data_IF_103271625690
#
_entry.id   IF_103271625690
#
_cell.length_a   1.000
_cell.length_b   1.000
_cell.length_c   1.000
_cell.angle_alpha   90.00
_cell.angle_beta   90.00
_cell.angle_gamma   90.00
#
_symmetry.space_group_name_H-M   'P 1'
#
loop_
_entity.id
_entity.type
_entity.pdbx_description
1 polymer ?
#
# COMPACT_ATOMS: atom_id res chain seq x y z
N UNK A 1 18.32 3.89 2.53
CA UNK A 1 17.37 4.65 2.14
C UNK A 1 16.07 3.70 1.64
N UNK A 2 15.91 3.30 0.34
CA UNK A 2 15.32 2.66 -0.13
C UNK A 2 13.88 1.40 0.54
N UNK A 3 15.15 0.63 1.62
CA UNK A 3 14.53 -0.74 2.35
C UNK A 3 13.75 0.58 3.29
N UNK A 4 13.98 1.76 4.24
CA UNK A 4 13.01 2.29 4.60
C UNK A 4 11.42 2.73 3.97
N UNK A 5 12.27 3.23 2.83
CA UNK A 5 10.78 3.95 2.05
C UNK A 5 9.54 2.79 1.96
N UNK A 6 10.06 1.62 1.39
CA UNK A 6 9.11 0.64 1.76
C UNK A 6 8.41 -0.16 2.71
N UNK A 7 9.38 0.03 3.86
CA UNK A 7 8.68 -0.28 4.94
C UNK A 7 7.91 0.83 5.29
N UNK A 8 8.04 2.21 5.40
CA UNK A 8 7.62 3.18 5.65
C UNK A 8 5.88 3.07 5.43
N UNK A 9 6.17 2.50 3.35
CA UNK A 9 4.72 2.51 2.56
C UNK A 9 4.31 1.65 3.03
N UNK A 10 4.58 0.36 3.25
CA UNK A 10 3.91 -0.94 3.59
C UNK A 10 3.15 -0.51 5.38
N UNK A 11 4.07 -0.08 6.25
CA UNK A 11 3.21 0.68 7.44
C UNK A 11 1.87 1.66 7.05
N UNK A 12 2.19 2.62 6.16
CA UNK A 12 1.11 2.94 5.81
C UNK A 12 0.10 2.32 4.90
N UNK A 13 -0.11 1.66 4.42
CA UNK A 13 -0.89 0.07 3.95
C UNK A 13 -1.57 -0.36 5.13
N UNK A 14 -1.15 -0.73 6.13
CA UNK A 14 -1.68 -1.28 7.51
C UNK A 14 -2.61 -0.60 8.08
N UNK A 15 -2.10 1.15 8.07
CA UNK A 15 -2.55 1.56 8.95
C UNK A 15 -4.02 2.27 8.31
N UNK A 16 -4.09 2.10 6.87
CA UNK A 16 -5.41 2.27 6.02
C UNK A 16 -6.15 1.21 6.87
N UNK A 17 -5.87 -0.25 6.91
CA UNK A 17 -6.67 -1.11 7.18
C UNK A 17 -7.42 -0.86 8.80
N UNK A 18 -6.44 -0.43 9.53
CA UNK A 18 -6.66 -0.08 11.35
C UNK A 18 -7.63 1.11 10.95
N UNK A 19 -7.23 2.15 10.19
CA UNK A 19 -8.31 3.40 10.24
C UNK A 19 -9.74 2.60 9.91
N UNK A 20 -9.73 1.89 9.23
CA UNK A 20 -11.26 1.77 8.41
C UNK A 20 -11.61 1.16 9.71
N UNK A 21 -10.85 -0.14 10.35
CA UNK A 21 -11.59 -1.24 11.15
C UNK A 21 -12.51 -0.07 12.70
N UNK A 22 -11.53 1.00 12.79
CA UNK A 22 -11.99 1.76 14.20
C UNK A 22 -12.71 2.98 13.65
N UNK A 23 -12.77 3.40 12.61
CA UNK A 23 -13.20 5.08 12.15
C UNK A 23 -13.78 4.91 10.87
N UNK A 24 -14.93 4.13 10.64
CA UNK A 24 -15.47 4.02 9.32
C UNK A 24 -15.76 5.59 8.37
N UNK A 25 -16.17 6.50 9.81
CA UNK A 25 -16.88 7.63 8.95
C UNK A 25 -15.51 8.56 8.44
N UNK A 26 -14.17 8.35 8.85
CA UNK A 26 -13.06 9.00 8.35
C UNK A 26 -12.98 8.83 7.03
N UNK A 27 -12.87 7.25 7.17
CA UNK A 27 -12.16 6.70 5.92
C UNK A 27 -12.88 6.87 4.58
N UNK A 28 -14.27 7.68 4.23
CA UNK A 28 -15.14 7.52 3.45
C UNK A 28 -14.46 9.55 2.99
N UNK A 29 -14.02 10.09 3.63
CA UNK A 29 -13.38 11.75 3.17
C UNK A 29 -12.55 11.50 2.78
N UNK A 30 -11.43 10.40 3.16
CA UNK A 30 -10.01 10.35 2.93
C UNK A 30 -9.46 9.26 1.98
N UNK A 31 -10.95 9.00 1.28
CA UNK A 31 -10.51 7.34 0.42
C UNK A 31 -9.84 7.91 -1.14
N UNK A 32 -10.07 8.83 -1.36
CA UNK A 32 -9.11 9.46 -2.73
C UNK A 32 -7.53 9.77 -1.94
N UNK A 33 -7.15 9.88 -0.87
CA UNK A 33 -6.11 9.95 -0.37
C UNK A 33 -5.30 8.53 -0.05
N UNK A 34 -6.06 7.46 0.59
CA UNK A 34 -6.05 6.33 0.49
C UNK A 34 -5.61 5.55 -0.63
N UNK A 35 -6.23 5.85 -1.68
CA UNK A 35 -6.05 5.23 -3.09
C UNK A 35 -4.94 5.52 -4.05
N UNK A 36 -4.67 7.00 -3.80
CA UNK A 36 -3.52 7.70 -4.52
C UNK A 36 -2.68 7.32 -3.73
N UNK A 37 -2.35 6.85 -2.46
CA UNK A 37 -1.01 6.46 -1.64
C UNK A 37 -0.94 4.72 -1.98
N UNK A 38 -2.02 3.97 -2.43
CA UNK A 38 -2.21 2.63 -2.18
C UNK A 38 -1.36 2.26 -3.85
N UNK A 39 -1.65 3.51 -4.86
CA UNK A 39 -1.69 3.29 -6.31
C UNK A 39 0.17 3.85 -6.42
N UNK A 40 0.65 4.33 -5.56
CA UNK A 40 1.76 5.22 -5.42
C UNK A 40 2.72 3.66 -5.13
N UNK A 41 2.17 3.30 -3.73
CA UNK A 41 3.23 2.04 -3.35
C UNK A 41 2.67 0.76 -4.34
N UNK A 42 2.16 0.83 -5.17
CA UNK A 42 2.16 -0.22 -6.08
C UNK A 42 3.23 0.03 -7.23
N UNK A 43 3.35 1.36 -7.51
CA UNK A 43 4.27 2.37 -8.88
C UNK A 43 5.86 1.62 -8.23
N UNK A 44 5.88 2.11 -6.96
CA UNK A 44 6.81 1.97 -6.31
C UNK A 44 7.51 0.53 -5.66
N UNK A 45 6.76 -0.32 -5.17
CA UNK A 45 7.06 -1.59 -5.44
C UNK A 45 7.29 -2.19 -6.22
N UNK A 46 6.76 -2.31 -7.67
CA UNK A 46 7.03 -2.57 -9.11
C UNK A 46 8.80 -1.99 -9.19
N UNK A 47 8.75 -0.80 -9.61
CA UNK A 47 10.10 -0.09 -9.70
C UNK A 47 11.12 -0.64 -8.64
N UNK A 48 10.79 -1.29 -7.10
CA UNK A 48 12.09 -1.73 -6.27
C UNK A 48 12.42 -3.05 -6.32
N UNK A 49 11.00 -3.52 -7.26
CA UNK A 49 11.24 -4.99 -7.27
C UNK A 49 12.44 -5.07 -8.45
N UNK A 50 12.09 -4.70 -9.58
CA UNK A 50 12.95 -4.74 -10.79
C UNK A 50 14.33 -4.07 -10.50
N UNK A 51 14.70 -3.21 -9.61
CA UNK A 51 16.00 -2.24 -9.61
C UNK A 51 16.99 -4.09 -8.92
N UNK A 52 18.14 -4.11 -8.94
CA UNK A 52 18.94 -4.27 -8.38
C UNK A 52 19.34 -3.96 -7.40
N UNK A 53 19.49 -5.27 -6.37
CA UNK A 53 19.91 -4.94 -4.74
C UNK A 53 20.56 -3.96 -4.44
N UNK A 54 21.10 -2.90 -3.56
CA UNK A 54 22.42 -2.45 -3.16
C UNK A 54 23.97 -3.60 -2.71
N UNK A 55 24.96 -2.76 -2.66
CA UNK A 55 26.07 -4.17 -2.78
C UNK A 55 26.19 -5.00 -1.20
N UNK A 56 24.98 -4.19 -0.28
CA UNK A 56 25.30 -4.51 1.39
C UNK A 56 23.65 -5.45 1.56
N UNK A 57 23.21 -5.51 0.53
CA UNK A 57 21.50 -6.16 1.13
C UNK A 57 21.44 -7.40 0.31
N UNK A 58 20.83 -8.25 0.84
CA UNK A 58 20.33 -10.01 0.22
C UNK A 58 19.11 -9.38 -0.68
N UNK A 59 19.37 -10.02 -1.91
CA UNK A 59 18.84 -10.14 -3.10
C UNK A 59 17.46 -10.65 -2.53
N UNK A 60 17.61 -11.64 -2.20
CA UNK A 60 16.34 -12.04 -1.49
C UNK A 60 15.15 -11.38 -0.45
N UNK A 61 15.89 -10.92 0.44
CA UNK A 61 15.05 -10.06 1.18
C UNK A 61 14.53 -8.76 0.29
N UNK A 62 15.05 -7.89 -0.30
CA UNK A 62 15.22 -6.82 -0.82
C UNK A 62 13.73 -7.06 -1.89
N UNK A 63 13.82 -8.29 -2.60
CA UNK A 63 13.02 -9.41 -3.30
C UNK A 63 11.38 -9.46 -2.46
N UNK A 64 11.75 -9.74 -1.24
CA UNK A 64 10.41 -10.14 -0.30
C UNK A 64 10.06 -8.72 -0.22
N UNK A 65 10.52 -8.10 0.06
CA UNK A 65 9.86 -6.70 0.84
C UNK A 65 9.28 -5.68 -0.32
N UNK A 66 9.66 -5.91 -1.26
CA UNK A 66 9.05 -5.34 -2.62
C UNK A 66 7.67 -6.06 -3.13
N UNK A 67 7.92 -7.54 -3.00
CA UNK A 67 6.50 -8.26 -3.56
C UNK A 67 5.66 -8.53 -2.29
N UNK A 68 5.69 -8.18 -0.85
CA UNK A 68 5.02 -8.03 0.00
C UNK A 68 4.10 -6.50 0.19
N UNK A 69 4.99 -5.68 -0.17
CA UNK A 69 4.60 -4.13 -0.50
C UNK A 69 3.78 -4.07 -1.85
N UNK A 70 3.77 -4.71 -3.29
CA UNK A 70 2.64 -4.51 -4.03
C UNK A 70 1.53 -5.62 -3.73
N UNK A 71 1.71 -6.71 -3.11
CA UNK A 71 0.58 -7.58 -2.98
C UNK A 71 -0.25 -6.71 -1.82
N UNK A 72 0.50 -6.08 -0.74
CA UNK A 72 -0.72 -5.43 0.27
C UNK A 72 -1.47 -4.45 -0.65
N UNK A 73 -0.36 -3.16 -1.14
CA UNK A 73 -0.90 -2.57 -1.82
C UNK A 73 -2.15 -2.56 -2.56
N UNK A 74 -1.89 -3.76 -3.21
CA UNK A 74 -2.73 -3.87 -4.63
C UNK A 74 -4.53 -4.65 -3.56
N UNK A 75 -4.28 -5.18 -2.52
CA UNK A 75 -5.39 -5.57 -1.77
C UNK A 75 -5.95 -4.57 -1.39
N UNK A 76 -4.85 -3.03 -1.08
CA UNK A 76 -5.57 -1.97 -0.43
C UNK A 76 -6.73 -1.40 -1.43
N UNK A 77 -6.19 -1.15 -2.63
CA UNK A 77 -6.85 -1.14 -3.98
C UNK A 77 -8.01 -1.56 -4.14
N UNK A 78 -7.84 -3.14 -4.23
CA UNK A 78 -9.19 -3.93 -4.21
C UNK A 78 -9.99 -3.57 -3.16
N UNK A 79 -9.76 -3.38 -1.98
CA UNK A 79 -10.98 -2.96 -0.57
C UNK A 79 -11.42 -1.55 -1.18
N UNK A 80 -10.42 -0.49 -1.17
CA UNK A 80 -11.33 0.27 -1.68
C UNK A 80 -12.44 0.23 -2.91
N UNK A 81 -12.32 -0.18 -3.60
CA UNK A 81 -12.80 -0.74 -4.68
C UNK A 81 -14.39 -1.68 -4.62
N UNK A 82 -14.09 -2.47 -3.45
CA UNK A 82 -15.01 -2.97 -2.83
C UNK A 82 -15.81 -2.06 -1.85
N UNK A 83 -15.12 -1.38 -1.12
CA UNK A 83 -15.92 -0.23 -0.24
C UNK A 83 -17.08 0.67 -1.29
N UNK A 84 -16.23 1.44 -2.29
CA UNK A 84 -16.54 2.04 -3.49
C UNK A 84 -18.37 1.54 -4.41
N UNK A 85 -18.03 0.20 -4.45
CA UNK A 85 -18.90 -0.50 -5.03
C UNK A 85 -20.57 -0.72 -4.10
N UNK A 86 -20.15 -1.43 -2.56
CA UNK A 86 -20.97 -1.87 -1.68
C UNK A 86 -21.34 -1.12 -0.98
N UNK A 87 -20.82 0.23 -0.39
CA UNK A 87 -21.49 1.81 -0.23
C UNK A 87 -21.15 2.84 -0.30
N UNK A 88 -22.11 2.77 -1.88
CA UNK A 88 -22.31 4.18 -2.98
C UNK A 88 -22.51 5.58 -2.22
N UNK A 89 -23.63 5.21 -1.03
CA UNK A 89 -24.29 5.93 -0.33
C UNK A 89 -23.01 7.08 0.50
N UNK A 90 -21.45 6.50 0.42
CA UNK A 90 -20.49 7.11 0.99
C UNK A 90 -19.54 7.51 0.36
N UNK A 91 -19.75 7.52 -1.25
CA UNK A 91 -18.72 8.60 -2.09
C UNK A 91 -19.69 9.80 -2.48
#
# INVERSE_FOLDING_TARGET
MRRVILILLMLIQILFFINYTINDGIIFYNIYIWFTLAALAIITGIRAFRSEPHLNESRHMHSYFSLALIIVSCASVLFILYIAIMQPYYL
#
